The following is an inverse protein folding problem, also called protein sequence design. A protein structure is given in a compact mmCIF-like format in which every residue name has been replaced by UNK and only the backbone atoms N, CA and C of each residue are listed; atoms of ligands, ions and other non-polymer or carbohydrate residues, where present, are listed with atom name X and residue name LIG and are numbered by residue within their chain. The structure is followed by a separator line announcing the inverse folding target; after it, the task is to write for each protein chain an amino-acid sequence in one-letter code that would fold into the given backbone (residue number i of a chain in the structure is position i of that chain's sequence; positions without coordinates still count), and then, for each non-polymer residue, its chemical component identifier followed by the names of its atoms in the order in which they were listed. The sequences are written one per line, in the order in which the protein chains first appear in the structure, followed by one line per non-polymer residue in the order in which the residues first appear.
data_IF_059844693522
#
_entry.id   IF_059844693522
#
_cell.length_a   1.000
_cell.length_b   1.000
_cell.length_c   1.000
_cell.angle_alpha   90.00
_cell.angle_beta   90.00
_cell.angle_gamma   90.00
#
_symmetry.space_group_name_H-M   'P 1'
#
loop_
_entity.id
_entity.type
_entity.pdbx_description
1 polymer ?
#
# COMPACT_ATOMS: atom_id res chain seq x y z
N UNK A 1 -20.78 25.59 8.37
CA UNK A 1 -19.93 26.18 9.40
C UNK A 1 -18.99 25.01 9.81
N UNK A 2 -18.26 25.49 10.33
CA UNK A 2 -16.81 24.07 10.60
C UNK A 2 -16.93 24.16 12.43
N UNK A 3 -16.96 22.97 12.86
CA UNK A 3 -16.97 22.65 14.30
C UNK A 3 -15.28 22.02 14.68
N UNK A 4 -14.81 22.05 15.93
CA UNK A 4 -13.89 22.12 16.35
C UNK A 4 -13.95 20.04 16.79
N UNK A 5 -13.12 19.36 16.50
CA UNK A 5 -13.73 17.79 17.07
C UNK A 5 -12.23 17.30 17.37
N UNK A 6 -11.85 16.67 18.29
CA UNK A 6 -10.63 15.54 18.37
C UNK A 6 -9.48 15.22 17.07
N UNK A 7 -8.85 15.03 17.08
CA UNK A 7 -7.87 14.86 16.22
C UNK A 7 -8.39 13.51 15.22
N UNK A 8 -8.65 13.69 14.28
CA UNK A 8 -8.99 12.39 13.34
C UNK A 8 -8.65 12.54 12.69
N UNK A 9 -8.92 11.15 11.53
CA UNK A 9 -8.10 10.86 9.70
C UNK A 9 -9.61 10.56 9.10
N UNK A 10 -11.22 10.51 9.81
CA UNK A 10 -12.04 9.43 9.62
C UNK A 10 -12.42 9.81 7.91
N UNK A 11 -12.09 10.91 7.50
CA UNK A 11 -12.95 11.32 6.49
C UNK A 11 -11.40 11.85 5.03
N UNK A 12 -10.52 11.22 5.84
CA UNK A 12 -8.77 11.61 4.75
C UNK A 12 -8.96 9.90 4.16
N UNK A 13 -9.34 9.43 3.08
CA UNK A 13 -9.48 8.20 1.89
C UNK A 13 -7.95 7.69 2.31
N UNK A 14 -7.42 6.30 2.52
CA UNK A 14 -6.07 6.33 2.25
C UNK A 14 -6.24 5.15 1.23
N UNK A 15 -4.81 4.68 0.14
CA UNK A 15 -4.66 3.98 -0.34
C UNK A 15 -4.47 2.68 0.29
N UNK A 16 -5.17 1.15 0.03
CA UNK A 16 -4.39 -0.21 0.94
C UNK A 16 -3.92 -0.65 0.05
N UNK A 17 -2.93 -1.05 0.92
CA UNK A 17 -1.45 -2.03 0.48
C UNK A 17 -1.65 -3.04 1.57
N UNK A 18 -1.31 -4.46 0.77
CA UNK A 18 -0.79 -5.91 1.28
C UNK A 18 0.54 -5.44 1.56
N UNK A 19 1.12 -5.34 2.54
CA UNK A 19 2.65 -5.43 2.74
C UNK A 19 3.15 -6.84 3.17
N UNK A 20 4.19 -7.64 1.85
CA UNK A 20 4.22 -8.97 2.04
C UNK A 20 6.09 -8.85 2.73
N UNK A 21 6.03 -9.96 3.83
CA UNK A 21 7.06 -10.17 4.35
C UNK A 21 7.59 -11.86 4.22
N UNK A 22 8.86 -12.29 4.01
CA UNK A 22 8.75 -14.06 5.19
C UNK A 22 9.00 -14.19 6.04
N UNK A 23 8.10 -15.31 6.95
CA UNK A 23 8.65 -15.57 8.20
C UNK A 23 9.99 -16.07 8.12
N UNK A 24 10.16 -16.61 9.21
CA UNK A 24 11.52 -17.19 9.77
C UNK A 24 11.88 -18.57 9.06
N UNK A 25 10.95 -19.26 8.67
CA UNK A 25 10.87 -20.69 8.39
C UNK A 25 11.04 -20.68 6.83
N UNK A 26 10.57 -19.26 6.18
CA UNK A 26 10.75 -18.86 4.74
C UNK A 26 9.37 -18.55 4.58
N UNK A 27 8.75 -19.48 4.93
CA UNK A 27 6.76 -18.88 4.67
C UNK A 27 6.83 -17.69 4.45
N UNK A 28 5.38 -17.32 3.28
CA UNK A 28 5.20 -15.76 3.06
C UNK A 28 3.88 -15.02 4.25
N UNK A 29 4.02 -13.97 4.09
CA UNK A 29 3.34 -13.15 5.35
C UNK A 29 2.88 -11.98 4.55
N UNK A 30 1.34 -11.60 4.79
CA UNK A 30 0.72 -10.53 4.41
C UNK A 30 0.42 -9.87 5.30
N UNK A 31 -0.30 -8.66 5.72
CA UNK A 31 -0.44 -7.57 6.29
C UNK A 31 -1.31 -6.34 5.86
N UNK A 32 -2.67 -5.99 6.23
CA UNK A 32 -3.08 -5.06 5.07
C UNK A 32 -2.95 -3.69 6.53
N UNK A 33 -2.52 -2.48 5.30
CA UNK A 33 -2.26 -1.26 6.07
C UNK A 33 -2.44 -0.30 5.05
N UNK A 34 -2.59 0.83 5.67
CA UNK A 34 -3.34 2.27 4.74
C UNK A 34 -2.79 3.33 5.22
N UNK A 35 -1.59 3.61 5.75
CA UNK A 35 -0.63 4.08 5.91
C UNK A 35 0.81 4.38 5.56
N UNK A 36 0.71 4.83 4.08
CA UNK A 36 1.71 5.03 3.47
C UNK A 36 1.49 6.04 2.26
N UNK A 37 3.00 6.47 2.03
CA UNK A 37 3.08 7.68 1.32
C UNK A 37 4.21 7.67 0.73
N UNK A 38 4.37 8.34 -0.13
CA UNK A 38 5.94 8.83 -1.08
C UNK A 38 6.99 9.93 -0.39
N UNK A 39 8.20 9.43 -0.30
CA UNK A 39 9.04 10.89 0.36
C UNK A 39 9.60 10.90 -0.48
N UNK A 40 10.57 11.77 -0.34
CA UNK A 40 12.13 12.35 -1.45
C UNK A 40 13.31 12.51 -0.35
N UNK A 41 14.40 11.53 -1.00
CA UNK A 41 15.14 11.69 -0.04
C UNK A 41 16.78 11.47 -1.18
N UNK A 42 16.58 12.12 -1.87
CA UNK A 42 17.41 12.57 -3.14
C UNK A 42 16.93 11.42 -4.43
N UNK A 43 16.08 10.73 -4.12
CA UNK A 43 15.21 9.43 -4.81
C UNK A 43 13.88 9.52 -4.64
N UNK A 44 13.05 9.36 -5.19
CA UNK A 44 11.78 8.68 -4.78
C UNK A 44 11.94 7.53 -3.79
N UNK A 45 11.62 7.77 -3.04
CA UNK A 45 11.09 6.81 -1.48
C UNK A 45 9.80 6.38 -1.19
N UNK A 46 9.84 5.42 0.02
CA UNK A 46 8.17 5.54 0.77
C UNK A 46 8.21 5.78 2.22
N UNK A 47 7.02 6.00 2.32
CA UNK A 47 6.81 6.05 4.08
C UNK A 47 5.84 5.09 4.09
N UNK A 48 5.85 4.23 5.28
CA UNK A 48 5.20 3.08 5.96
C UNK A 48 5.31 3.02 7.29
N UNK A 49 3.72 3.50 7.77
CA UNK A 49 3.63 3.50 9.60
C UNK A 49 2.94 2.08 9.70
N UNK A 50 3.64 1.61 10.78
CA UNK A 50 2.91 0.18 11.11
C UNK A 50 3.04 0.53 13.00
N UNK A 51 1.53 0.39 13.61
CA UNK A 51 1.69 0.42 14.09
C UNK A 51 1.23 -0.74 15.27
N UNK A 52 1.52 -0.59 16.96
CA UNK A 52 0.67 -2.35 17.51
C UNK A 52 1.95 -3.16 17.50
N UNK A 53 2.08 -3.98 17.99
CA UNK A 53 2.74 -5.18 17.47
C UNK A 53 2.14 -6.24 16.29
N UNK A 54 3.11 -6.37 15.27
CA UNK A 54 2.69 -7.34 14.13
C UNK A 54 3.50 -8.14 13.54
N UNK A 55 3.56 -9.40 13.32
CA UNK A 55 4.33 -10.18 12.69
C UNK A 55 5.11 -8.86 11.64
N UNK A 56 4.66 -8.84 10.79
CA UNK A 56 4.90 -7.91 9.42
C UNK A 56 6.41 -6.81 10.15
N UNK A 57 5.86 -5.81 11.20
CA UNK A 57 6.79 -5.30 11.52
C UNK A 57 7.92 -5.65 12.36
N UNK A 58 7.80 -7.17 12.89
CA UNK A 58 8.99 -7.63 13.40
C UNK A 58 9.90 -8.13 12.39
N UNK A 59 8.81 -8.90 10.97
CA UNK A 59 9.65 -9.18 10.54
C UNK A 59 10.69 -8.01 8.83
N UNK A 60 9.98 -7.26 8.92
CA UNK A 60 10.35 -5.33 8.68
C UNK A 60 11.87 -5.22 9.45
N UNK A 61 11.90 -5.31 10.52
CA UNK A 61 12.69 -4.98 11.44
C UNK A 61 14.01 -5.79 11.29
N UNK A 62 13.51 -7.23 11.30
CA UNK A 62 15.16 -7.76 11.09
C UNK A 62 15.43 -7.97 9.77
N UNK A 63 14.32 -8.22 8.48
CA UNK A 63 14.92 -8.45 7.38
C UNK A 63 15.31 -7.13 6.27
N UNK A 64 14.63 -5.73 7.17
CA UNK A 64 15.10 -4.70 6.35
C UNK A 64 14.44 -4.55 4.71
N UNK A 65 13.55 -5.16 4.37
CA UNK A 65 12.80 -5.64 3.07
C UNK A 65 11.42 -6.14 2.92
N UNK A 66 10.52 -5.21 2.16
CA UNK A 66 9.14 -5.98 2.21
C UNK A 66 8.79 -5.69 0.57
N UNK A 67 7.40 -6.26 0.71
CA UNK A 67 6.32 -5.61 -0.57
C UNK A 67 5.73 -5.15 -0.26
N UNK A 68 5.02 -4.00 -0.75
CA UNK A 68 3.95 -3.66 -1.44
C UNK A 68 2.98 -3.60 -2.11
N UNK A 69 1.87 -4.13 -1.81
CA UNK A 69 0.81 -4.71 -2.57
C UNK A 69 -0.20 -4.15 -3.17
N UNK A 70 -0.64 -3.08 -4.41
CA UNK A 70 -1.86 -2.27 -4.19
C UNK A 70 -3.14 -3.74 -4.25
N UNK A 71 -4.05 -2.94 -3.60
CA UNK A 71 -5.28 -3.82 -3.24
C UNK A 71 -6.30 -3.43 -4.26
N UNK A 72 -6.75 -3.86 -5.02
CA UNK A 72 -8.12 -3.77 -6.06
C UNK A 72 -9.12 -4.58 -5.51
N UNK A 73 -10.12 -4.08 -5.67
CA UNK A 73 -11.35 -4.51 -5.56
C UNK A 73 -11.46 -5.83 -5.77
N UNK A 74 -10.86 -6.95 -6.74
CA UNK A 74 -10.59 -7.74 -6.56
C UNK A 74 -9.78 -8.48 -5.55
N UNK A 75 -8.88 -8.01 -4.90
CA UNK A 75 -8.25 -8.30 -3.84
C UNK A 75 -8.50 -8.37 -2.57
N UNK A 76 -9.98 -7.49 -2.56
CA UNK A 76 -10.29 -6.92 -1.32
C UNK A 76 -10.87 -7.56 -0.22
N UNK A 77 -11.78 -8.84 -0.75
CA UNK A 77 -11.61 -10.29 0.01
C UNK A 77 -10.17 -11.24 1.47
N UNK A 78 -8.81 -10.85 0.38
CA UNK A 78 -8.07 -11.38 0.60
C UNK A 78 -7.12 -10.28 1.65
N UNK A 79 -7.36 -8.93 1.18
CA UNK A 79 -7.28 -7.30 1.90
C UNK A 79 -7.92 -7.82 3.13
N UNK A 80 -8.85 -7.87 3.25
CA UNK A 80 -9.94 -7.53 4.24
C UNK A 80 -9.26 -9.30 5.70
N UNK A 81 -9.09 -10.05 5.22
CA UNK A 81 -9.09 -11.54 6.00
C UNK A 81 -7.36 -11.12 6.21
N UNK A 82 -6.66 -10.82 5.50
CA UNK A 82 -4.86 -10.23 5.98
C UNK A 82 -5.01 -9.53 7.36
N UNK A 83 -5.74 -8.44 7.25
CA UNK A 83 -6.08 -7.06 8.01
C UNK A 83 -6.65 -7.67 9.44
N UNK A 84 -7.75 -8.39 9.23
CA UNK A 84 -8.25 -8.86 10.55
C UNK A 84 -7.85 -10.22 11.15
N UNK A 85 -7.04 -10.87 10.36
CA UNK A 85 -6.25 -12.13 10.99
C UNK A 85 -5.05 -11.77 11.50
N UNK A 86 -4.86 -12.29 13.00
CA UNK A 86 -3.10 -11.88 13.53
C UNK A 86 -2.52 -12.56 12.40
N UNK A 87 -0.87 -11.84 12.66
CA UNK A 87 0.02 -12.44 12.09
C UNK A 87 0.56 -14.00 12.43
N UNK A 88 1.09 -14.09 13.69
CA UNK A 88 1.33 -15.20 14.52
C UNK A 88 0.29 -16.13 14.42
N UNK A 89 -1.21 -16.05 13.99
CA UNK A 89 -1.92 -17.20 13.55
C UNK A 89 -1.47 -18.42 12.61
N UNK A 90 -1.34 -19.61 12.91
CA UNK A 90 -0.70 -20.51 12.15
C UNK A 90 -1.72 -20.51 10.72
N UNK A 91 -2.74 -20.42 10.78
CA UNK A 91 -4.07 -20.65 9.82
C UNK A 91 -4.01 -19.38 8.98
N UNK A 92 -3.40 -18.56 9.32
CA UNK A 92 -3.86 -17.03 8.56
C UNK A 92 -3.45 -17.24 7.09
N UNK A 93 -2.67 -17.80 6.79
CA UNK A 93 -2.03 -17.89 5.29
C UNK A 93 -2.79 -19.83 4.75
N UNK A 94 -3.27 -20.36 5.20
CA UNK A 94 -4.38 -21.23 4.71
C UNK A 94 -5.41 -20.33 4.10
N UNK A 95 -5.15 -20.20 2.72
CA UNK A 95 -6.04 -19.21 1.64
C UNK A 95 -5.68 -19.02 0.07
N UNK A 96 -6.10 -20.00 -0.84
CA UNK A 96 -5.87 -19.46 -1.90
C UNK A 96 -5.32 -17.44 -2.20
N UNK A 97 -4.06 -18.21 -2.54
CA UNK A 97 -3.40 -16.94 -2.83
C UNK A 97 -2.08 -17.18 -3.98
N UNK A 98 -2.05 -16.39 -4.68
CA UNK A 98 -1.11 -16.85 -5.95
C UNK A 98 0.10 -16.25 -5.67
N UNK A 99 1.62 -16.43 -4.87
CA UNK A 99 2.31 -15.66 -4.48
C UNK A 99 3.80 -16.23 -5.23
N UNK A 100 4.80 -14.97 -5.57
CA UNK A 100 5.79 -15.30 -6.66
C UNK A 100 7.10 -14.17 -5.26
N UNK A 101 8.08 -14.50 -5.37
CA UNK A 101 9.17 -13.78 -5.00
C UNK A 101 9.90 -12.40 -5.81
N UNK A 102 9.70 -10.93 -4.90
CA UNK A 102 10.27 -10.34 -5.66
C UNK A 102 11.28 -10.89 -6.96
N UNK A 103 11.64 -10.06 -7.75
CA UNK A 103 12.93 -10.28 -9.05
C UNK A 103 13.97 -9.43 -8.72
N UNK A 104 13.74 -8.39 -7.54
CA UNK A 104 14.96 -7.54 -6.89
C UNK A 104 15.25 -7.47 -5.10
N UNK A 105 14.25 -7.87 -4.83
CA UNK A 105 14.67 -7.85 -3.55
C UNK A 105 13.83 -9.76 -3.03
N UNK A 106 13.94 -10.25 -2.22
CA UNK A 106 13.72 -11.63 -1.52
C UNK A 106 12.52 -11.29 -0.59
N UNK A 107 11.76 -11.01 -1.54
CA UNK A 107 10.17 -10.57 -0.95
C UNK A 107 8.57 -11.22 -1.19
N UNK A 108 7.66 -11.65 -0.31
CA UNK A 108 6.89 -11.66 -1.11
C UNK A 108 5.69 -11.04 -2.45
N UNK A 109 5.43 -11.60 -3.08
CA UNK A 109 4.53 -10.60 -4.04
C UNK A 109 2.96 -11.54 -4.54
N UNK A 110 2.02 -11.09 -4.54
CA UNK A 110 0.96 -11.39 -4.70
C UNK A 110 0.53 -11.09 -6.21
N UNK A 111 1.23 -12.15 -7.35
CA UNK A 111 1.19 -12.00 -8.32
C UNK A 111 -0.96 -11.04 -9.00
N UNK A 112 -1.44 -11.43 -8.30
CA UNK A 112 -2.89 -10.42 -8.59
C UNK A 112 -3.42 -9.15 -8.14
N UNK A 113 -1.85 -8.83 -7.91
CA UNK A 113 -1.86 -7.22 -7.04
C UNK A 113 -1.35 -6.58 -8.93
N UNK A 114 -1.61 -5.48 -9.31
CA UNK A 114 -1.03 -4.97 -10.26
C UNK A 114 0.11 -4.01 -10.72
N UNK A 115 0.15 -3.55 -9.41
CA UNK A 115 1.52 -2.72 -8.84
C UNK A 115 1.87 -3.23 -7.48
N UNK A 116 3.25 -3.36 -7.34
CA UNK A 116 3.58 -3.53 -6.29
C UNK A 116 4.81 -3.25 -6.24
N UNK A 117 5.08 -2.24 -5.12
CA UNK A 117 6.63 -2.12 -4.80
C UNK A 117 7.62 -3.19 -3.85
N UNK A 118 8.42 -3.21 -4.27
CA UNK A 118 9.98 -4.03 -3.58
C UNK A 118 10.66 -2.99 -2.93
N UNK A 119 10.41 -3.12 -1.48
CA UNK A 119 11.03 -1.65 -0.39
C UNK A 119 11.98 -2.15 0.36
N UNK A 120 13.22 -1.43 0.67
CA UNK A 120 14.19 -1.62 1.26
C UNK A 120 14.17 -0.36 2.66
N UNK A 121 14.52 -0.76 3.68
CA UNK A 121 14.00 0.11 4.82
C UNK A 121 15.72 0.78 5.11
N UNK A 122 15.77 2.41 4.17
CA UNK A 122 16.64 2.79 5.10
C UNK A 122 16.96 3.46 6.45
N UNK A 123 16.18 3.84 6.41
CA UNK A 123 15.91 4.40 8.49
C UNK A 123 14.51 3.93 9.09
N UNK A 124 14.57 3.53 10.01
CA UNK A 124 13.54 3.42 11.01
C UNK A 124 13.00 4.51 11.91
N UNK A 125 12.05 4.95 12.14
CA UNK A 125 12.37 6.10 13.38
C UNK A 125 10.95 5.48 14.24
N UNK A 126 11.58 5.21 15.67
CA UNK A 126 10.72 4.77 16.41
C UNK A 126 9.66 5.59 17.11
N UNK A 127 8.21 5.25 16.90
CA UNK A 127 7.19 6.09 17.55
C UNK A 127 6.57 5.41 19.16
N UNK A 128 5.87 6.20 19.72
CA UNK A 128 4.94 5.50 20.93
C UNK A 128 4.26 4.83 20.25
N UNK A 129 4.17 3.51 20.40
CA UNK A 129 3.29 2.64 20.11
C UNK A 129 3.56 2.26 18.53
N UNK A 130 4.31 2.42 17.52
CA UNK A 130 4.34 2.55 16.05
C UNK A 130 5.77 2.54 15.92
N UNK A 131 6.25 2.23 14.61
CA UNK A 131 7.34 2.54 13.76
C UNK A 131 7.23 2.93 12.28
N UNK A 132 8.03 4.14 12.11
CA UNK A 132 7.86 4.62 10.52
C UNK A 132 8.68 4.15 9.96
N UNK A 133 8.82 3.80 9.10
CA UNK A 133 9.96 3.31 7.99
C UNK A 133 10.06 4.12 6.62
N UNK A 134 10.97 4.78 6.39
CA UNK A 134 11.67 5.63 5.68
C UNK A 134 12.50 4.39 4.23
N UNK A 135 11.82 4.22 3.03
CA UNK A 135 12.12 3.18 2.44
C UNK A 135 12.55 3.76 1.45
N UNK A 136 13.20 2.89 0.54
CA UNK A 136 13.97 3.47 -0.90
C UNK A 136 13.27 1.96 -1.92
N UNK A 137 12.47 2.75 -2.84
CA UNK A 137 11.73 1.71 -4.08
C UNK A 137 12.46 1.09 -4.84
N UNK A 138 13.29 -0.10 -4.78
CA UNK A 138 14.22 -0.58 -5.18
C UNK A 138 13.75 -1.00 -6.50
N UNK A 139 12.62 -1.33 -6.56
CA UNK A 139 11.50 -2.03 -7.81
C UNK A 139 10.36 -1.86 -7.59
N UNK A 140 9.96 -1.58 -9.06
CA UNK A 140 8.21 -1.27 -9.24
C UNK A 140 7.76 -2.24 -10.40
N UNK A 141 7.17 -3.41 -9.85
CA UNK A 141 6.27 -4.64 -10.86
C UNK A 141 5.03 -4.24 -10.75
N UNK A 142 4.82 -3.99 -12.17
CA UNK A 142 3.52 -3.42 -13.03
C UNK A 142 3.14 -4.43 -13.55
N UNK A 143 1.67 -4.77 -14.10
CA UNK A 143 1.04 -5.36 -14.87
C UNK A 143 1.71 -3.99 -16.65
N UNK A 144 1.75 -5.58 -17.83
CA UNK A 144 2.09 -4.78 -18.73
C UNK A 144 0.65 -3.87 -19.14
N UNK A 145 -0.37 -4.09 -18.96
CA UNK A 145 -1.59 -2.91 -19.25
C UNK A 145 -1.20 -1.28 -18.77
N UNK A 146 -0.60 -1.75 -17.10
CA UNK A 146 -0.31 0.09 -17.06
C UNK A 146 0.70 0.43 -17.51
N UNK A 147 1.77 0.00 -18.20
CA UNK A 147 2.64 0.38 -18.61
C UNK A 147 2.40 0.57 -20.36
N UNK A 148 1.11 0.08 -21.29
CA UNK A 148 0.65 0.56 -22.43
C UNK A 148 0.60 2.18 -22.35
N UNK A 149 1.29 2.83 -23.04
CA UNK A 149 1.80 4.77 -23.12
C UNK A 149 0.26 4.86 -24.38
N UNK A 150 -0.24 3.84 -24.81
CA UNK A 150 -1.09 4.02 -25.86
C UNK A 150 -2.40 3.99 -25.36
N UNK A 151 -2.78 4.06 -24.48
CA UNK A 151 -3.39 3.78 -23.50
C UNK A 151 -3.98 5.32 -22.45
N UNK A 152 -4.69 6.14 -22.27
CA UNK A 152 -4.94 7.00 -21.55
C UNK A 152 -4.97 6.95 -20.00
N UNK A 153 -4.35 7.51 -19.42
CA UNK A 153 -4.34 7.62 -17.79
C UNK A 153 -5.42 7.02 -17.11
N UNK A 154 -6.76 7.45 -17.50
CA UNK A 154 -7.80 7.41 -16.87
C UNK A 154 -8.42 6.07 -17.20
N UNK A 155 -8.24 5.23 -18.73
CA UNK A 155 -8.29 3.72 -19.30
C UNK A 155 -7.51 2.90 -17.81
N UNK A 156 -6.22 3.25 -18.41
CA UNK A 156 -5.52 1.74 -17.29
C UNK A 156 -5.71 2.24 -15.86
N UNK A 157 -5.95 3.32 -15.09
CA UNK A 157 -6.35 3.44 -13.69
C UNK A 157 -8.50 2.84 -13.67
N UNK A 158 -8.59 2.66 -14.77
CA UNK A 158 -10.12 1.93 -14.46
C UNK A 158 -10.40 0.68 -14.15
N UNK A 159 -8.70 0.19 -15.04
CA UNK A 159 -8.64 -1.51 -14.61
C UNK A 159 -7.72 -1.40 -13.55
N UNK A 160 -7.38 -1.24 -13.04
CA UNK A 160 -7.06 -1.55 -11.56
C UNK A 160 -7.79 -1.33 -10.43
N UNK A 161 -8.68 -0.74 -10.82
CA UNK A 161 -9.81 -0.29 -9.09
C UNK A 161 -9.46 -0.76 -8.01
N UNK A 162 -8.64 0.36 -7.27
CA UNK A 162 -7.97 0.58 -6.40
C UNK A 162 -8.72 0.70 -5.59
N UNK A 163 -8.38 -0.03 -4.09
CA UNK A 163 -9.59 0.33 -3.09
C UNK A 163 -8.78 1.52 -2.22
N UNK A 164 -9.51 1.75 -1.78
CA UNK A 164 -9.20 3.21 -0.31
C UNK A 164 -9.96 2.66 0.69
N UNK A 165 -9.48 3.24 1.90
CA UNK A 165 -10.32 2.90 3.43
C UNK A 165 -10.00 4.46 4.18
N UNK A 166 -11.17 4.21 4.80
CA UNK A 166 -11.40 6.10 5.95
C UNK A 166 -12.28 5.51 6.51
N UNK A 167 -12.10 5.34 8.29
CA UNK A 167 -13.37 5.27 9.03
C UNK A 167 -13.52 3.66 9.09
N UNK A 168 -13.03 2.94 9.01
CA UNK A 168 -13.12 1.33 9.13
C UNK A 168 -14.09 0.61 7.83
N UNK A 169 -14.31 1.55 6.50
CA UNK A 169 -14.85 1.32 5.59
C UNK A 169 -13.88 1.08 4.70
N UNK A 170 -14.45 0.34 3.69
CA UNK A 170 -13.65 0.51 2.44
C UNK A 170 -15.00 1.52 1.04
N UNK A 171 -13.77 1.81 0.30
CA UNK A 171 -14.40 2.17 -0.85
C UNK A 171 -13.78 1.91 -2.44
N UNK A 172 -14.63 2.03 -3.42
CA UNK A 172 -13.77 2.55 -4.98
C UNK A 172 -13.61 3.32 -4.97
N UNK A 173 -12.69 3.35 -6.05
CA UNK A 173 -12.39 4.55 -6.89
C UNK A 173 -12.34 4.22 -8.06
N UNK A 174 -13.39 5.18 -8.81
CA UNK A 174 -14.05 5.15 -10.22
C UNK A 174 -12.99 5.80 -11.19
N UNK A 175 -11.80 6.67 -10.98
CA UNK A 175 -10.60 7.02 -11.62
C UNK A 175 -11.34 8.01 -12.90
N UNK A 176 -12.25 9.15 -12.25
CA UNK A 176 -12.75 10.18 -12.97
C UNK A 176 -11.69 11.11 -12.87
N UNK A 177 -11.47 11.44 -14.11
CA UNK A 177 -10.54 12.56 -14.50
C UNK A 177 -11.31 14.05 -14.02
N UNK A 178 -10.52 14.78 -13.71
CA UNK A 178 -11.32 16.12 -13.02
C UNK A 178 -10.21 17.54 -13.87
N UNK A 179 -9.32 16.87 -13.91
CA UNK A 179 -8.08 17.79 -15.28
C UNK A 179 -6.76 17.21 -14.81
N UNK A 180 -6.10 17.85 -15.70
CA UNK A 180 -4.64 17.60 -15.77
C UNK A 180 -3.80 18.90 -14.65
N UNK A 181 -2.33 18.04 -13.92
CA UNK A 181 -1.91 19.58 -13.00
C UNK A 181 -1.52 20.74 -13.71
N UNK A 182 -2.40 21.62 -13.06
CA UNK A 182 -2.21 23.36 -13.58
C UNK A 182 -3.80 23.73 -14.22
N UNK A 183 -4.52 22.55 -14.64
CA UNK A 183 -6.56 22.87 -15.08
C UNK A 183 -6.96 23.47 -14.12
N UNK A 184 -7.21 23.16 -13.25
CA UNK A 184 -8.11 23.56 -11.95
C UNK A 184 -7.95 25.00 -11.50
N UNK A 185 -6.69 25.54 -11.63
CA UNK A 185 -6.47 26.78 -11.26
C UNK A 185 -7.19 27.88 -12.08
N UNK A 186 -7.44 27.09 -13.68
CA UNK A 186 -8.20 28.27 -14.17
C UNK A 186 -9.48 28.52 -13.64
N UNK A 187 -9.87 28.40 -12.80
CA UNK A 187 -11.50 28.42 -12.15
C UNK A 187 -11.61 29.06 -10.99
N UNK A 188 -10.48 29.19 -10.37
CA UNK A 188 -10.24 30.22 -9.30
C UNK A 188 -10.50 31.87 -9.40
N UNK A 189 -11.57 32.30 -9.47
CA UNK A 189 -11.81 34.11 -9.63
C UNK A 189 -10.86 34.81 -8.59
N UNK A 190 -9.98 35.54 -9.42
CA UNK A 190 -9.29 36.39 -8.88
C UNK A 190 -9.90 37.49 -8.39
N UNK A 191 -9.53 37.70 -7.24
CA UNK A 191 -10.45 39.26 -6.81
C UNK A 191 -9.57 40.60 -7.44
#
# INVERSE_FOLDING_TARGET
MKTSIPASNNFCPETLFLYGTYREDGAPNFGTFSWFSYCWDGQLGAMACIGGAKLTRDRIAATKVFSANLVTEELLPLADHFGTTEGYNPDKMNVEAEIETGSVLRVPVLTRSPWVFELEVARTIALEGAELYLCHIRNTLAEALLCDETRSVQERFSLIRPVHAANGTYFSWDGQVMGVWGEPKKSVRRR
#
